data_IF_229600933582
#
_entry.id   IF_229600933582
#
_cell.length_a   1.000
_cell.length_b   1.000
_cell.length_c   1.000
_cell.angle_alpha   90.00
_cell.angle_beta   90.00
_cell.angle_gamma   90.00
#
_symmetry.space_group_name_H-M   'P 1'
#
loop_
_entity.id
_entity.type
_entity.pdbx_description
1 polymer ?
#
# COMPACT_ATOMS: atom_id res chain seq x y z
N UNK A 1 9.51 5.07 5.34
CA UNK A 1 8.40 5.24 4.70
C UNK A 1 8.18 6.91 4.56
N UNK A 2 7.70 7.21 3.40
CA UNK A 2 6.62 8.86 3.23
C UNK A 2 5.39 8.97 1.97
N UNK A 3 4.68 9.46 2.11
CA UNK A 3 3.87 10.02 0.97
C UNK A 3 2.74 9.26 1.28
N UNK A 4 2.42 8.42 2.42
CA UNK A 4 1.40 7.43 2.52
C UNK A 4 -0.12 8.33 2.38
N UNK A 5 -0.99 7.06 1.99
CA UNK A 5 -2.71 7.79 1.61
C UNK A 5 -3.36 6.66 1.68
N UNK A 6 -4.24 7.36 1.42
CA UNK A 6 -5.33 5.88 1.14
C UNK A 6 -6.62 6.82 0.55
N UNK A 7 -7.40 6.30 -0.13
CA UNK A 7 -8.58 7.03 -1.16
C UNK A 7 -9.68 6.17 -0.62
N UNK A 8 -10.29 7.62 -0.12
CA UNK A 8 -11.90 6.89 0.25
C UNK A 8 -12.34 6.33 -0.83
N UNK A 9 -13.46 5.08 -0.34
CA UNK A 9 -14.25 4.31 -1.26
C UNK A 9 -15.03 5.27 -1.82
N UNK A 10 -15.87 5.11 -2.59
CA UNK A 10 -16.89 5.60 -3.29
C UNK A 10 -18.03 5.04 -2.15
N UNK A 11 -19.65 5.64 -2.26
CA UNK A 11 -20.25 5.29 -1.20
C UNK A 11 -20.87 3.83 -2.05
N UNK A 12 -20.95 2.96 -0.58
CA UNK A 12 -21.49 1.55 -0.84
C UNK A 12 -20.86 0.76 -1.45
N UNK A 13 -19.27 1.02 -1.28
CA UNK A 13 -18.13 0.58 -1.70
C UNK A 13 -16.71 0.13 -0.20
N UNK A 14 -16.72 -0.33 0.15
CA UNK A 14 -15.61 -1.26 0.98
C UNK A 14 -14.27 -1.49 0.64
N UNK A 15 -14.20 -1.34 -0.69
CA UNK A 15 -12.49 -1.54 -1.38
C UNK A 15 -11.78 -0.23 -1.66
N UNK A 16 -10.67 0.14 -0.70
CA UNK A 16 -10.14 1.30 -1.30
C UNK A 16 -8.69 0.89 -1.94
N UNK A 17 -7.79 2.14 -2.91
CA UNK A 17 -6.69 2.14 -3.17
C UNK A 17 -5.78 2.58 -1.63
N UNK A 18 -4.29 2.55 -2.16
CA UNK A 18 -3.70 3.22 -1.25
C UNK A 18 -2.20 3.33 -1.68
N UNK A 19 -0.89 4.13 -1.56
CA UNK A 19 0.11 4.09 -1.56
C UNK A 19 0.57 4.90 -0.88
N UNK A 20 2.05 4.65 -1.03
CA UNK A 20 3.32 5.18 -0.21
C UNK A 20 4.68 5.01 -1.20
N UNK A 21 5.53 5.70 -0.67
CA UNK A 21 7.00 5.54 -0.94
C UNK A 21 7.65 4.58 0.24
N UNK A 22 8.27 3.59 -0.22
CA UNK A 22 9.38 3.39 1.12
C UNK A 22 10.64 2.91 0.41
N UNK A 23 11.75 3.35 0.88
CA UNK A 23 12.77 3.40 0.85
C UNK A 23 14.00 2.62 2.01
N UNK A 24 15.49 2.08 1.58
CA UNK A 24 16.27 1.93 2.35
C UNK A 24 17.57 1.74 2.27
N UNK A 25 18.63 2.28 2.92
CA UNK A 25 19.60 2.35 3.13
C UNK A 25 20.70 1.10 3.41
N UNK A 26 21.51 0.57 3.04
CA UNK A 26 22.04 -0.50 3.29
C UNK A 26 21.62 -1.98 2.11
N UNK A 27 21.38 -3.18 2.71
CA UNK A 27 21.13 -4.34 2.53
C UNK A 27 19.17 -4.42 2.04
N UNK A 28 18.86 -5.08 0.78
CA UNK A 28 17.68 -4.65 0.56
C UNK A 28 16.93 -5.71 1.26
N UNK A 29 15.63 -4.88 1.48
CA UNK A 29 14.86 -5.37 1.90
C UNK A 29 13.98 -6.12 1.14
N UNK A 30 12.57 -6.49 1.66
CA UNK A 30 10.82 -6.91 0.78
C UNK A 30 10.03 -6.48 1.71
N UNK A 31 9.31 -6.05 1.14
CA UNK A 31 7.82 -5.39 1.36
C UNK A 31 6.68 -6.59 1.32
N UNK A 32 6.11 -7.45 2.12
CA UNK A 32 5.52 -8.45 2.57
C UNK A 32 4.40 -8.54 2.86
N UNK A 33 3.52 -7.31 3.53
CA UNK A 33 2.59 -7.45 4.02
C UNK A 33 2.21 -5.79 4.77
N UNK A 34 0.89 -5.82 4.24
CA UNK A 34 0.36 -4.45 5.30
C UNK A 34 -0.56 -4.69 5.92
N UNK A 35 -1.39 -3.78 7.18
CA UNK A 35 -2.39 -3.68 7.82
C UNK A 35 -2.92 -2.53 8.09
N UNK A 36 -4.15 -2.43 8.62
CA UNK A 36 -4.64 -1.30 9.23
C UNK A 36 -5.92 -1.56 10.31
N UNK A 37 -6.65 -0.79 11.15
CA UNK A 37 -7.38 -0.97 11.54
C UNK A 37 -8.66 -0.71 10.84
N UNK A 38 -8.35 0.30 9.59
CA UNK A 38 -10.07 0.69 9.12
C UNK A 38 -10.11 -0.31 7.86
N UNK A 39 -9.30 -1.71 7.86
CA UNK A 39 -9.68 -2.08 6.42
C UNK A 39 -9.77 -4.04 7.40
N UNK A 40 -10.30 -4.88 6.79
CA UNK A 40 -10.00 -6.11 6.88
C UNK A 40 -8.79 -6.40 6.77
N UNK A 41 -8.47 -6.15 5.48
CA UNK A 41 -7.02 -7.04 4.59
C UNK A 41 -6.25 -5.74 4.13
N UNK A 42 -5.29 -5.89 3.82
CA UNK A 42 -4.75 -5.06 2.54
C UNK A 42 -3.59 -5.95 1.98
N UNK A 43 -3.53 -5.97 0.94
CA UNK A 43 -2.61 -6.62 0.19
C UNK A 43 -2.36 -5.90 -1.35
N UNK A 44 -0.99 -6.42 -1.39
CA UNK A 44 -0.15 -5.47 -2.22
C UNK A 44 -0.44 -6.47 -4.34
N UNK A 45 -0.56 -5.24 -4.72
CA UNK A 45 -1.20 -5.34 -6.04
C UNK A 45 -0.26 -4.60 -6.90
N UNK A 46 0.07 -5.03 -8.22
CA UNK A 46 0.49 -4.55 -9.47
C UNK A 46 -0.27 -4.68 -10.27
N UNK A 47 -0.12 -3.53 -11.51
CA UNK A 47 -0.67 -3.34 -12.56
C UNK A 47 0.09 -3.78 -13.57
N UNK A 48 -0.43 -5.14 -14.66
CA UNK A 48 0.07 -5.42 -15.74
C UNK A 48 -0.81 -5.34 -16.65
N UNK A 49 -0.46 -4.59 -17.78
CA UNK A 49 -0.79 -4.77 -19.50
C UNK A 49 -0.75 -6.06 -20.13
N UNK A 50 -2.18 -6.90 -20.39
CA UNK A 50 -2.15 -8.24 -21.16
C UNK A 50 -3.03 -7.91 -22.16
N UNK A 51 -2.59 -8.11 -23.30
CA UNK A 51 -3.49 -7.52 -24.83
C UNK A 51 -4.19 -6.56 -24.93
N UNK A 52 -3.85 -5.39 -24.57
CA UNK A 52 -4.06 -4.04 -24.03
C UNK A 52 -4.97 -3.73 -23.42
N UNK A 53 -5.17 -4.84 -22.31
CA UNK A 53 -6.10 -4.67 -21.55
C UNK A 53 -5.57 -4.51 -19.89
N UNK A 54 -5.56 -3.37 -19.10
CA UNK A 54 -4.73 -3.33 -17.68
C UNK A 54 -5.36 -4.94 -17.19
N UNK A 55 -4.72 -4.80 -16.07
CA UNK A 55 -4.97 -5.75 -14.95
C UNK A 55 -3.77 -5.95 -13.71
N UNK A 56 -5.11 -6.05 -12.47
CA UNK A 56 -4.18 -5.74 -11.30
C UNK A 56 -4.24 -7.08 -10.88
N UNK A 57 -2.83 -7.31 -10.16
CA UNK A 57 -2.44 -8.81 -9.42
C UNK A 57 -2.37 -8.49 -8.19
N UNK A 58 -2.55 -9.25 -7.72
CA UNK A 58 -1.80 -9.24 -6.26
C UNK A 58 -0.20 -9.84 -6.21
N UNK A 59 0.69 -9.36 -5.53
CA UNK A 59 2.15 -9.91 -5.20
C UNK A 59 2.15 -10.44 -3.76
N UNK A 60 2.83 -11.04 -3.74
CA UNK A 60 3.40 -11.41 -2.23
C UNK A 60 4.73 -10.40 -1.72
N UNK A 61 5.14 -9.83 -2.91
CA UNK A 61 6.45 -8.58 -1.80
C UNK A 61 6.09 -8.24 -3.21
N UNK A 62 7.29 -6.39 -2.78
CA UNK A 62 8.45 -5.84 -3.53
C UNK A 62 9.24 -5.95 -2.95
N UNK A 63 10.33 -5.78 -3.84
CA UNK A 63 11.79 -5.92 -2.99
C UNK A 63 11.98 -4.10 -3.02
N UNK A 64 12.52 -3.65 -1.81
CA UNK A 64 12.94 -2.06 -1.85
C UNK A 64 14.81 -2.70 -1.47
N UNK A 65 15.39 -1.67 -2.76
CA UNK A 65 16.58 -1.64 -2.67
C UNK A 65 17.41 -0.25 -2.43
N UNK A 66 18.65 -0.50 -1.74
CA UNK A 66 18.95 1.08 -1.61
C UNK A 66 19.66 1.44 -3.82
N UNK A 67 19.01 3.02 -3.13
CA UNK A 67 18.33 4.06 -4.73
C UNK A 67 17.43 3.44 -5.62
N UNK A 68 16.77 2.67 -5.02
CA UNK A 68 15.47 1.65 -5.81
C UNK A 68 14.60 1.63 -5.27
N UNK A 69 13.47 3.26 -4.55
CA UNK A 69 12.56 2.67 -3.68
C UNK A 69 11.49 2.29 -4.85
N UNK A 70 10.73 1.82 -3.10
CA UNK A 70 8.78 1.03 -4.33
C UNK A 70 8.25 2.48 -3.59
N UNK A 71 7.88 2.40 -4.94
CA UNK A 71 6.74 3.65 -4.92
C UNK A 71 5.57 2.86 -5.64
N UNK A 72 4.31 3.18 -4.58
CA UNK A 72 2.99 2.75 -4.57
C UNK A 72 2.13 3.81 -4.81
N UNK A 73 1.90 3.78 -5.71
CA UNK A 73 0.67 5.35 -6.40
C UNK A 73 -0.20 4.44 -7.32
N UNK A 74 -1.52 5.43 -7.40
CA UNK A 74 -2.20 5.47 -8.63
C UNK A 74 -1.94 4.66 -9.89
N UNK A 75 -2.23 3.92 -10.28
CA UNK A 75 -1.93 3.31 -11.34
C UNK A 75 -0.82 2.75 -12.11
N UNK A 76 0.00 2.51 -10.74
CA UNK A 76 0.89 1.74 -10.45
C UNK A 76 0.78 0.34 -9.81
N UNK A 77 1.96 0.06 -8.95
CA UNK A 77 1.90 -0.46 -7.71
C UNK A 77 0.98 -0.27 -6.99
N UNK A 78 0.49 -1.00 -6.06
CA UNK A 78 -0.17 -0.12 -5.28
C UNK A 78 -0.60 -0.98 -3.79
N UNK A 79 -1.59 -0.54 -3.08
CA UNK A 79 -1.84 -1.24 -1.78
C UNK A 79 -3.46 -1.22 -2.23
N UNK A 80 -4.18 -2.73 -1.91
CA UNK A 80 -5.77 -2.58 -1.71
C UNK A 80 -6.16 -3.08 -0.64
N UNK A 81 -6.73 -2.13 -0.08
CA UNK A 81 -7.90 -2.56 1.18
C UNK A 81 -9.00 -3.33 0.43
N UNK A 82 -9.08 -4.02 1.39
CA UNK A 82 -11.30 -4.28 1.83
C UNK A 82 -11.80 -4.56 2.96
N UNK A 83 -12.56 -4.45 2.99
CA UNK A 83 -13.39 -4.36 4.23
C UNK A 83 -13.13 -2.91 4.75
N UNK A 84 -13.10 -1.68 3.99
CA UNK A 84 -12.66 -0.27 4.69
C UNK A 84 -14.00 0.06 5.55
N UNK A 85 -13.61 0.06 6.88
CA UNK A 85 -14.74 1.16 7.41
C UNK A 85 -15.02 2.30 6.90
N UNK A 86 -16.61 2.43 6.29
CA UNK A 86 -17.12 3.35 5.52
C UNK A 86 -17.31 5.23 6.61
N UNK A 87 -16.91 5.13 7.90
CA UNK A 87 -16.90 6.19 8.94
C UNK A 87 -15.49 6.83 8.44
N UNK A 88 -14.64 6.68 7.66
CA UNK A 88 -13.35 7.73 7.41
C UNK A 88 -13.93 8.57 6.77
N UNK A 89 -13.27 9.55 6.80
CA UNK A 89 -13.26 10.68 5.96
C UNK A 89 -12.38 11.40 5.63
N UNK A 90 -12.06 12.14 4.24
CA UNK A 90 -11.25 13.06 3.67
C UNK A 90 -10.73 13.91 4.59
N UNK A 91 -9.60 13.78 4.75
CA UNK A 91 -8.51 14.77 5.40
C UNK A 91 -8.17 14.01 6.64
N UNK A 92 -9.05 12.77 7.07
CA UNK A 92 -8.75 12.09 8.17
C UNK A 92 -7.55 11.54 7.97
N UNK A 93 -6.36 11.17 9.44
CA UNK A 93 -4.84 10.42 9.39
C UNK A 93 -5.06 8.92 9.74
N UNK A 94 -4.63 7.18 9.26
CA UNK A 94 -4.93 6.28 9.74
C UNK A 94 -3.79 5.92 9.35
N UNK A 95 -3.34 4.71 10.59
CA UNK A 95 -2.04 4.16 10.91
C UNK A 95 -2.36 2.62 9.60
N UNK A 96 -0.93 2.84 8.97
CA UNK A 96 -0.92 1.39 8.42
C UNK A 96 0.73 1.06 8.95
N UNK A 97 0.39 -0.50 9.18
CA UNK A 97 1.77 -1.12 9.70
C UNK A 97 1.99 -2.46 8.27
N UNK A 98 3.39 -1.78 8.20
CA UNK A 98 4.04 -2.38 7.32
C UNK A 98 4.73 -3.49 7.45
N UNK A 99 5.03 -4.68 7.05
CA UNK A 99 5.83 -5.54 7.16
C UNK A 99 6.81 -5.68 5.99
N UNK A 100 7.90 -5.38 6.97
CA UNK A 100 9.13 -5.74 6.00
C UNK A 100 9.94 -7.01 6.60
N UNK A 101 10.72 -8.01 5.36
CA UNK A 101 11.79 -8.71 5.43
C UNK A 101 13.20 -8.47 5.21
N UNK A 102 14.28 -8.79 5.77
CA UNK A 102 15.29 -8.63 5.29
C UNK A 102 15.89 -9.98 4.90
N UNK A 103 17.23 -9.83 4.27
CA UNK A 103 17.78 -11.03 3.60
C UNK A 103 17.81 -12.20 4.27
N UNK A 104 18.36 -11.98 5.92
CA UNK A 104 18.32 -12.97 6.71
C UNK A 104 17.10 -13.91 7.15
N UNK A 105 15.79 -13.24 6.66
CA UNK A 105 14.42 -13.61 7.04
C UNK A 105 14.06 -12.84 8.06
N UNK A 106 14.53 -12.04 8.72
CA UNK A 106 14.03 -11.46 9.85
C UNK A 106 12.98 -9.98 9.74
N UNK A 107 11.95 -10.11 10.36
CA UNK A 107 10.78 -9.77 9.83
C UNK A 107 11.05 -8.01 10.70
N UNK A 108 10.23 -6.75 10.48
CA UNK A 108 10.12 -5.88 11.16
C UNK A 108 8.87 -5.12 10.62
N UNK A 109 8.24 -4.93 11.53
CA UNK A 109 7.37 -3.95 11.41
C UNK A 109 7.19 -2.38 11.87
N UNK A 110 6.89 -1.37 10.91
CA UNK A 110 7.07 -0.54 10.99
C UNK A 110 5.64 0.61 10.43
N UNK A 111 4.92 1.12 11.51
CA UNK A 111 4.40 1.93 11.47
C UNK A 111 4.04 3.09 10.97
N UNK A 112 3.32 3.76 9.80
CA UNK A 112 2.94 4.71 9.10
C UNK A 112 1.56 5.74 9.08
N UNK A 113 2.33 6.73 8.99
CA UNK A 113 0.37 7.75 8.67
C UNK A 113 0.05 8.08 7.87
N UNK A 114 -1.38 7.65 7.18
CA UNK A 114 -1.84 8.10 5.83
C UNK A 114 -2.57 8.82 6.15
N UNK A 115 -2.36 9.71 4.97
CA UNK A 115 -3.85 10.78 4.93
C UNK A 115 -4.80 10.28 3.85
N UNK A 116 -5.85 9.92 4.06
CA UNK A 116 -7.64 9.74 4.10
C UNK A 116 -7.46 11.00 2.27
N UNK A 117 -7.54 10.21 1.05
CA UNK A 117 -7.81 11.49 0.06
C UNK A 117 -8.92 11.11 -0.37
N UNK A 118 -10.06 11.82 -1.10
CA UNK A 118 -10.97 11.87 -1.87
C UNK A 118 -10.43 11.04 -3.41
N UNK A 119 -11.45 10.51 -4.22
CA UNK A 119 -11.18 10.40 -5.57
C UNK A 119 -10.72 11.55 -6.27
N UNK A 120 -10.23 11.84 -7.13
CA UNK A 120 -9.39 12.56 -7.72
C UNK A 120 -8.73 13.79 -7.01
N UNK A 121 -8.58 13.45 -5.85
CA UNK A 121 -7.36 14.58 -4.85
C UNK A 121 -5.91 13.98 -5.68
#
# INVERSE_FOLDING_TARGET
>A
VKDAFVIKPAAGRDVAGGGLMAYVTGAPVELVGASTDIADRVELHTMTMEDGVMQMRQVESFTVSEGEPVVLQRGGNHLMLFGVDPAIAVGDTVDISLEFRDSDGTSQTLVTSAEVKGLGD
#
